data_IF_387780831415
#
_entry.id   IF_387780831415
#
_cell.length_a   1.000
_cell.length_b   1.000
_cell.length_c   1.000
_cell.angle_alpha   90.00
_cell.angle_beta   90.00
_cell.angle_gamma   90.00
#
_symmetry.space_group_name_H-M   'P 1'
#
loop_
_entity.id
_entity.type
_entity.pdbx_description
1 polymer ?
#
# COMPACT_ATOMS: atom_id res chain seq x y z
N UNK A 1 6.90 -11.86 5.39
CA UNK A 1 5.50 -11.07 4.89
C UNK A 1 4.89 -11.43 3.98
N UNK A 2 5.60 -11.45 2.88
CA UNK A 2 4.78 -12.14 1.32
C UNK A 2 4.65 -13.48 1.95
N UNK A 3 5.32 -14.20 2.51
CA UNK A 3 4.70 -15.86 2.99
C UNK A 3 3.88 -16.11 3.78
N UNK A 4 3.24 -15.05 4.16
CA UNK A 4 1.69 -15.20 4.63
C UNK A 4 0.46 -14.99 3.74
N UNK A 5 0.86 -14.12 2.81
CA UNK A 5 0.13 -13.65 1.83
C UNK A 5 -0.37 -14.78 0.94
N UNK A 6 0.58 -15.79 0.34
CA UNK A 6 0.86 -16.87 -0.05
C UNK A 6 0.07 -17.91 0.53
N UNK A 7 0.21 -17.87 1.50
CA UNK A 7 -0.67 -19.17 2.58
C UNK A 7 -2.09 -19.01 2.77
N UNK A 8 -1.89 -17.78 2.69
CA UNK A 8 -4.03 -16.85 2.45
C UNK A 8 -4.43 -17.31 1.15
N UNK A 9 -3.53 -17.29 0.30
CA UNK A 9 -3.84 -16.92 -0.82
C UNK A 9 -4.44 -18.78 -1.20
N UNK A 10 -3.14 -19.74 -0.69
CA UNK A 10 -3.21 -20.95 -1.09
C UNK A 10 -4.96 -21.39 -0.33
N UNK A 11 -5.14 -21.16 0.84
CA UNK A 11 -5.85 -21.43 1.56
C UNK A 11 -7.84 -21.05 0.98
N UNK A 12 -7.64 -20.18 0.03
CA UNK A 12 -8.47 -20.38 -1.00
C UNK A 12 -9.34 -19.09 -0.83
N UNK A 13 -9.02 -18.19 0.30
CA UNK A 13 -9.42 -16.83 0.74
C UNK A 13 -9.82 -15.74 0.55
N UNK A 14 -10.72 -15.39 0.39
CA UNK A 14 -11.04 -13.47 -0.39
C UNK A 14 -9.98 -12.88 0.27
N UNK A 15 -9.08 -12.27 -0.75
CA UNK A 15 -7.69 -11.35 -0.07
C UNK A 15 -8.41 -10.12 -0.51
N UNK A 16 -8.05 -8.92 -0.03
CA UNK A 16 -8.26 -7.42 -0.74
C UNK A 16 -6.95 -6.52 -0.27
N UNK A 17 -6.13 -6.84 -1.37
CA UNK A 17 -4.79 -5.87 -1.41
C UNK A 17 -5.54 -4.28 -1.33
N UNK A 18 -4.93 -3.68 -0.07
CA UNK A 18 -4.95 -2.51 -0.11
C UNK A 18 -3.17 -1.89 -0.28
N UNK A 19 -3.20 -1.03 -0.94
CA UNK A 19 -2.05 -0.01 -1.49
C UNK A 19 -2.21 1.66 -1.15
N UNK A 20 -1.43 1.92 -0.06
CA UNK A 20 -1.08 3.50 -0.15
C UNK A 20 -0.61 3.94 -1.68
N UNK A 21 -0.65 4.90 -1.84
CA UNK A 21 -0.07 5.68 -3.16
C UNK A 21 1.04 6.63 -2.68
N UNK A 22 1.82 6.78 -3.03
CA UNK A 22 2.47 7.90 -1.72
C UNK A 22 3.43 8.54 -3.79
N UNK A 23 3.73 9.58 -3.63
CA UNK A 23 4.08 10.29 -4.52
C UNK A 23 5.21 10.60 -4.70
N UNK A 24 6.77 10.54 -5.78
CA UNK A 24 7.60 10.35 -5.67
C UNK A 24 8.20 8.99 -5.03
N UNK A 25 7.19 7.96 -4.28
CA UNK A 25 7.54 6.55 -4.05
C UNK A 25 6.93 5.41 -4.44
N UNK A 26 5.93 5.11 -5.04
CA UNK A 26 5.35 4.15 -5.55
C UNK A 26 4.08 4.64 -6.75
N UNK A 27 3.72 5.92 -6.76
CA UNK A 27 2.84 6.25 -7.51
C UNK A 27 3.07 6.42 -8.77
N UNK A 28 4.05 5.85 -9.40
CA UNK A 28 4.62 5.77 -10.76
C UNK A 28 3.83 4.67 -11.62
N UNK A 29 3.55 4.57 -13.01
CA UNK A 29 3.14 3.13 -13.85
C UNK A 29 3.97 2.17 -13.34
N UNK A 30 5.62 2.24 -13.23
CA UNK A 30 6.40 0.96 -13.33
C UNK A 30 6.24 0.35 -11.86
N UNK A 31 6.03 1.46 -11.13
CA UNK A 31 5.88 0.64 -9.38
C UNK A 31 4.00 0.06 -9.59
N UNK A 32 2.66 1.31 -9.95
CA UNK A 32 1.76 0.22 -9.99
C UNK A 32 1.47 -0.74 -10.70
N UNK A 33 2.57 -1.28 -12.00
CA UNK A 33 2.14 -1.89 -12.86
C UNK A 33 2.80 -3.25 -12.11
N UNK A 34 3.56 -2.70 -11.60
CA UNK A 34 4.35 -4.43 -11.11
C UNK A 34 3.90 -5.03 -9.56
N UNK A 35 3.05 -3.81 -9.21
CA UNK A 35 1.95 -3.86 -7.63
C UNK A 35 1.59 -4.95 -8.19
N UNK A 36 0.05 -4.47 -9.31
CA UNK A 36 -0.62 -5.26 -10.09
C UNK A 36 -0.35 -6.31 -10.31
N UNK A 37 0.61 -7.01 -11.12
CA UNK A 37 1.00 -8.02 -11.70
C UNK A 37 1.19 -9.03 -10.48
N UNK A 38 2.14 -8.35 -9.34
CA UNK A 38 2.34 -9.62 -8.26
C UNK A 38 0.90 -9.48 -7.32
N UNK A 39 -0.20 -8.92 -7.14
CA UNK A 39 -1.23 -9.28 -7.03
C UNK A 39 -1.91 -9.90 -7.96
N UNK A 40 -1.86 -10.09 -8.94
CA UNK A 40 -2.61 -11.15 -9.96
C UNK A 40 -1.93 -12.56 -10.54
N UNK A 41 -0.84 -12.32 -10.48
CA UNK A 41 0.14 -13.91 -10.74
C UNK A 41 0.28 -14.32 -10.01
N UNK A 42 0.69 -14.00 -8.52
CA UNK A 42 1.54 -14.59 -7.80
C UNK A 42 0.27 -14.80 -6.31
N UNK A 43 -0.97 -13.87 -6.29
CA UNK A 43 -1.94 -14.39 -5.00
C UNK A 43 -3.20 -13.99 -5.36
N UNK A 44 -3.56 -14.24 -7.08
CA UNK A 44 -4.79 -14.79 -7.52
C UNK A 44 -5.82 -13.91 -7.14
N UNK A 45 -5.27 -12.41 -6.46
CA UNK A 45 -6.63 -11.67 -5.92
C UNK A 45 -7.59 -10.84 -7.04
N UNK A 46 -8.77 -10.98 -6.68
CA UNK A 46 -9.67 -10.13 -7.59
C UNK A 46 -9.73 -8.89 -7.23
N UNK A 47 -9.24 -8.19 -6.17
CA UNK A 47 -9.31 -7.09 -6.01
C UNK A 47 -8.54 -6.06 -5.38
N UNK A 48 -7.83 -4.69 -5.86
CA UNK A 48 -6.80 -4.12 -5.27
C UNK A 48 -7.57 -2.51 -5.15
N UNK A 49 -7.58 -2.11 -3.84
CA UNK A 49 -7.76 -0.71 -3.87
C UNK A 49 -5.83 -0.04 -3.60
N UNK A 50 -6.18 0.88 -4.53
CA UNK A 50 -4.89 2.40 -4.54
C UNK A 50 -5.93 3.26 -3.66
N UNK A 51 -5.42 3.68 -2.65
CA UNK A 51 -5.68 4.29 -1.09
C UNK A 51 -4.82 5.76 -1.71
N UNK A 52 -4.85 7.09 -2.11
CA UNK A 52 -4.00 8.06 -2.05
C UNK A 52 -3.53 8.72 -0.81
N UNK A 53 -2.16 8.84 -0.43
CA UNK A 53 -1.76 9.09 0.53
C UNK A 53 -2.34 10.46 1.00
N UNK A 54 -2.37 10.49 2.58
CA UNK A 54 -3.13 11.79 3.28
C UNK A 54 -2.38 12.20 4.33
N UNK A 55 -1.61 13.66 5.04
CA UNK A 55 -1.46 13.44 5.74
C UNK A 55 -1.89 13.99 7.13
N UNK A 56 -3.08 13.27 7.46
CA UNK A 56 -4.46 13.47 8.35
C UNK A 56 -3.61 12.69 9.69
N UNK A 57 -2.75 11.83 9.73
CA UNK A 57 -1.82 11.47 10.87
C UNK A 57 -0.60 12.55 11.61
N UNK A 58 -0.95 13.41 11.15
CA UNK A 58 0.74 14.29 11.08
C UNK A 58 0.62 15.11 12.69
N UNK A 59 -1.18 15.31 13.03
CA UNK A 59 -1.06 15.37 14.39
C UNK A 59 -0.79 14.69 15.68
N UNK A 60 -0.72 13.69 15.45
CA UNK A 60 -0.52 12.64 16.53
C UNK A 60 0.82 12.16 16.06
N UNK A 61 1.73 12.45 14.96
CA UNK A 61 3.10 12.68 15.47
C UNK A 61 3.70 13.71 16.73
N UNK A 62 3.15 15.25 16.09
CA UNK A 62 3.27 16.05 17.04
C UNK A 62 3.03 16.31 18.79
N UNK A 63 1.59 15.52 18.93
CA UNK A 63 1.49 15.12 20.26
C UNK A 63 1.92 14.18 21.26
N UNK A 64 2.78 13.39 19.77
CA UNK A 64 3.91 12.41 20.32
C UNK A 64 5.39 13.11 20.55
N UNK A 65 5.44 14.03 20.89
CA UNK A 65 6.83 14.80 20.21
C UNK A 65 7.86 14.00 19.15
N UNK A 66 6.84 13.60 18.26
CA UNK A 66 8.02 12.70 17.32
C UNK A 66 8.60 13.58 15.93
N UNK A 67 9.50 13.33 15.30
CA UNK A 67 9.67 14.00 13.93
C UNK A 67 8.85 13.01 13.18
N UNK A 68 8.47 14.08 12.38
CA UNK A 68 7.63 13.24 10.72
C UNK A 68 8.03 13.12 9.34
N UNK A 69 8.25 12.12 8.89
CA UNK A 69 9.32 11.86 8.03
C UNK A 69 9.10 11.58 6.59
N UNK A 70 7.11 10.98 6.84
CA UNK A 70 6.76 10.76 5.53
C UNK A 70 6.69 12.50 4.69
N UNK A 71 6.34 12.47 3.00
CA UNK A 71 6.45 13.79 2.58
C UNK A 71 5.36 14.14 2.34
N UNK A 72 5.78 15.19 2.68
CA UNK A 72 4.59 16.37 2.52
C UNK A 72 3.84 16.44 0.98
N UNK A 73 2.04 16.50 1.22
CA UNK A 73 1.38 16.66 0.43
C UNK A 73 1.71 17.49 -0.20
N UNK A 74 2.43 17.46 -1.34
CA UNK A 74 2.56 18.46 -2.79
C UNK A 74 0.92 18.66 -3.02
N UNK A 75 0.95 20.03 -3.04
CA UNK A 75 -0.75 20.70 -3.36
C UNK A 75 -1.05 20.47 -4.93
#
# INVERSE_FOLDING_TARGET
>A
MLDNLKKLAAAGKKIIIRVPLIQGFNADETSVKAITDFAADELHVGEIHFLPYHTLGINKYHLLNLPYDAPEKTA
#
